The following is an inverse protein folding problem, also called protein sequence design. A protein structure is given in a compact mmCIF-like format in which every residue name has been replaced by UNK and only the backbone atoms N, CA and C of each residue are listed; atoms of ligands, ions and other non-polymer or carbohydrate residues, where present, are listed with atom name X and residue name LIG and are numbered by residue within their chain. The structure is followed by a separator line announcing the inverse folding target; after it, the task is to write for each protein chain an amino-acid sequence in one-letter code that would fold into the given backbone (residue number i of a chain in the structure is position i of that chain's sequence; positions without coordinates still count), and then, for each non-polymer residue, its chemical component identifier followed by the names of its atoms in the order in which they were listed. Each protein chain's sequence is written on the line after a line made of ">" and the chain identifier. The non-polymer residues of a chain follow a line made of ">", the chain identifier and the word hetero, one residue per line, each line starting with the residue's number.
data_IF_532447361665
#
_entry.id   IF_532447361665
#
_cell.length_a   1.000
_cell.length_b   1.000
_cell.length_c   1.000
_cell.angle_alpha   90.00
_cell.angle_beta   90.00
_cell.angle_gamma   90.00
#
_symmetry.space_group_name_H-M   'P 1'
#
loop_
_entity.id
_entity.type
_entity.pdbx_description
1 polymer ?
#
# COMPACT_ATOMS: atom_id res chain seq x y z
N UNK A 1 32.32 13.32 10.52
CA UNK A 1 32.10 12.64 9.22
C UNK A 1 30.67 12.50 8.77
N UNK A 2 29.74 11.69 9.95
CA UNK A 2 28.15 12.20 9.94
C UNK A 2 27.20 13.08 10.75
N UNK A 3 28.12 14.31 10.50
CA UNK A 3 26.92 15.60 11.60
C UNK A 3 25.63 15.63 10.47
N UNK A 4 26.03 15.88 9.30
CA UNK A 4 25.41 16.11 7.89
C UNK A 4 24.17 15.17 7.62
N UNK A 5 24.35 13.81 7.89
CA UNK A 5 23.44 12.99 7.93
C UNK A 5 22.16 12.41 9.22
N UNK A 6 23.30 13.12 9.99
CA UNK A 6 22.18 13.17 11.70
C UNK A 6 21.41 14.40 11.61
N UNK A 7 21.72 15.54 10.68
CA UNK A 7 20.88 16.46 11.09
C UNK A 7 19.72 16.23 10.23
N UNK A 8 19.55 15.55 8.81
CA UNK A 8 18.93 15.28 8.27
C UNK A 8 17.59 13.93 8.58
N UNK A 9 18.07 13.01 9.05
CA UNK A 9 17.73 12.00 9.55
C UNK A 9 16.84 12.09 10.95
N UNK A 10 17.43 13.09 11.75
CA UNK A 10 17.00 13.79 13.24
C UNK A 10 15.30 14.03 13.05
N UNK A 11 14.92 14.49 11.87
CA UNK A 11 13.35 15.00 11.91
C UNK A 11 12.96 13.50 11.56
N UNK A 12 13.11 12.52 10.87
CA UNK A 12 12.82 11.29 10.55
C UNK A 12 12.64 10.45 11.70
N UNK A 13 13.38 10.59 12.89
CA UNK A 13 13.37 9.75 13.77
C UNK A 13 11.80 9.30 14.85
N UNK A 14 11.62 10.72 15.14
CA UNK A 14 10.49 10.89 15.43
C UNK A 14 8.86 10.92 14.74
N UNK A 15 9.32 10.91 13.13
CA UNK A 15 8.16 10.81 12.75
C UNK A 15 7.79 9.20 12.40
N UNK A 16 9.14 7.98 12.31
CA UNK A 16 8.72 6.54 12.54
C UNK A 16 8.19 6.03 13.93
N UNK A 17 8.54 6.97 14.87
CA UNK A 17 8.26 6.25 16.59
C UNK A 17 6.96 6.82 16.42
N UNK A 18 6.79 7.51 16.24
CA UNK A 18 4.92 8.16 16.22
C UNK A 18 4.50 7.51 15.08
N UNK A 19 4.38 6.81 14.40
CA UNK A 19 3.92 5.81 13.05
C UNK A 19 3.23 4.89 13.86
N UNK A 20 1.32 5.70 13.53
CA UNK A 20 0.37 4.80 13.48
C UNK A 20 0.22 3.20 13.14
N UNK A 21 0.99 3.24 12.34
CA UNK A 21 0.59 1.87 11.43
C UNK A 21 1.87 0.97 12.51
N UNK A 22 2.82 1.04 12.88
CA UNK A 22 4.15 0.95 13.37
C UNK A 22 3.45 0.27 14.55
N UNK A 23 2.70 1.18 15.55
CA UNK A 23 2.50 0.96 17.24
C UNK A 23 1.77 -0.22 16.56
N UNK A 24 0.37 0.22 15.71
CA UNK A 24 -0.42 -0.71 16.26
C UNK A 24 -0.39 -1.84 15.90
N UNK A 25 0.26 -2.50 14.47
CA UNK A 25 1.20 -4.00 14.49
C UNK A 25 1.61 -4.08 15.84
N UNK A 26 2.54 -3.31 16.35
CA UNK A 26 3.72 -3.93 17.73
C UNK A 26 2.74 -4.60 18.82
N UNK A 27 1.30 -3.71 19.26
CA UNK A 27 0.62 -3.70 19.72
C UNK A 27 -0.40 -4.81 19.85
N UNK A 28 -0.84 -5.09 18.22
CA UNK A 28 -1.92 -6.39 17.51
C UNK A 28 -1.45 -7.36 17.34
N UNK A 29 0.29 -7.63 17.33
CA UNK A 29 0.61 -9.14 16.72
C UNK A 29 1.91 -8.94 18.16
N UNK A 30 3.08 -8.17 17.52
CA UNK A 30 4.33 -8.23 18.32
C UNK A 30 4.29 -8.29 20.02
N UNK A 31 3.13 -8.08 20.30
CA UNK A 31 2.73 -8.49 21.90
C UNK A 31 2.56 -9.77 22.35
N UNK A 32 1.78 -10.53 21.40
CA UNK A 32 0.97 -12.07 21.73
C UNK A 32 1.82 -13.24 21.26
N UNK A 33 2.76 -12.62 20.30
CA UNK A 33 3.18 -13.34 19.48
C UNK A 33 4.94 -14.28 19.56
N UNK A 34 5.75 -15.64 19.37
CA UNK A 34 6.73 -15.39 19.47
C UNK A 34 7.77 -14.79 18.74
N UNK A 35 9.16 -13.89 18.98
CA UNK A 35 10.00 -13.22 18.11
C UNK A 35 10.20 -13.22 16.69
N UNK A 36 10.42 -14.91 16.16
CA UNK A 36 10.24 -14.87 15.13
C UNK A 36 9.14 -14.96 13.89
N UNK A 37 8.04 -15.25 14.18
CA UNK A 37 7.11 -14.97 13.61
C UNK A 37 6.78 -13.27 13.89
N UNK A 38 7.10 -12.68 14.81
CA UNK A 38 6.91 -11.03 14.89
C UNK A 38 7.58 -10.34 14.30
N UNK A 39 9.36 -11.04 13.73
CA UNK A 39 9.91 -10.12 13.30
C UNK A 39 10.10 -10.50 11.80
N UNK A 40 9.28 -11.31 11.22
CA UNK A 40 9.11 -11.68 9.99
C UNK A 40 7.77 -10.45 9.90
N UNK A 41 6.84 -10.77 10.51
CA UNK A 41 5.46 -9.66 10.21
C UNK A 41 5.67 -8.27 10.11
N UNK A 42 6.99 -7.51 10.75
CA UNK A 42 7.40 -6.53 10.60
C UNK A 42 8.31 -5.70 9.87
N UNK A 43 8.91 -7.34 9.51
CA UNK A 43 9.58 -6.89 8.10
C UNK A 43 8.55 -6.80 6.24
N UNK A 44 7.76 -8.12 6.26
CA UNK A 44 6.89 -7.27 5.42
C UNK A 44 5.71 -6.42 5.83
N UNK A 45 5.36 -6.42 6.77
CA UNK A 45 4.94 -4.61 6.92
C UNK A 45 5.48 -3.12 5.82
N UNK A 46 6.71 -3.40 6.81
CA UNK A 46 8.35 -2.67 6.33
C UNK A 46 8.02 -2.32 4.72
N UNK A 47 8.09 -3.90 4.28
CA UNK A 47 8.55 -3.84 2.64
C UNK A 47 7.17 -3.50 2.10
N UNK A 48 6.18 -3.68 2.31
CA UNK A 48 4.93 -3.71 2.36
C UNK A 48 4.48 -1.75 1.87
N UNK A 49 4.67 -1.20 3.28
CA UNK A 49 4.57 0.06 3.47
C UNK A 49 5.55 1.18 2.31
N UNK A 50 6.86 0.13 2.62
CA UNK A 50 7.71 1.41 1.69
C UNK A 50 7.30 1.07 0.09
N UNK A 51 6.89 -0.15 -0.51
CA UNK A 51 6.52 -0.14 -1.59
C UNK A 51 5.33 0.68 -1.90
N UNK A 52 4.18 0.84 -0.87
CA UNK A 52 3.41 2.12 -1.09
C UNK A 52 3.96 3.03 -1.31
N UNK A 53 4.82 3.62 -0.60
CA UNK A 53 5.48 4.74 -0.59
C UNK A 53 6.04 4.74 -1.88
N UNK A 54 7.02 4.06 -2.38
CA UNK A 54 7.83 4.11 -3.68
C UNK A 54 6.70 4.47 -5.08
N UNK A 55 5.44 3.56 -5.08
CA UNK A 55 4.26 3.77 -5.93
C UNK A 55 3.95 4.90 -6.19
N UNK A 56 3.23 5.68 -4.84
CA UNK A 56 2.95 7.02 -4.78
C UNK A 56 4.01 7.89 -4.68
N UNK A 57 4.86 7.62 -4.61
CA UNK A 57 6.34 9.00 -5.08
C UNK A 57 6.14 8.79 -7.07
N UNK A 58 6.39 7.79 -7.06
CA UNK A 58 6.32 7.77 -8.67
C UNK A 58 5.63 7.91 -9.47
N UNK A 59 3.99 8.13 -8.79
CA UNK A 59 2.85 8.43 -9.60
C UNK A 59 3.09 9.86 -9.52
N UNK A 60 3.17 10.34 -8.14
CA UNK A 60 3.46 12.03 -8.21
C UNK A 60 4.00 12.79 -8.57
N UNK A 61 5.31 12.19 -9.02
CA UNK A 61 6.40 12.34 -10.00
C UNK A 61 5.96 12.46 -11.18
N UNK A 62 5.23 11.39 -11.85
CA UNK A 62 5.06 11.85 -13.06
C UNK A 62 3.79 12.46 -13.40
N UNK A 63 3.15 12.57 -12.48
CA UNK A 63 1.63 13.37 -12.70
C UNK A 63 2.09 14.88 -12.10
N UNK A 64 2.79 15.16 -11.55
CA UNK A 64 3.48 16.74 -11.02
C UNK A 64 4.51 17.01 -12.11
N UNK A 65 4.97 16.77 -12.54
CA UNK A 65 6.39 16.80 -13.06
C UNK A 65 6.56 15.91 -14.43
N UNK A 66 5.63 15.32 -14.93
CA UNK A 66 5.98 14.90 -16.14
C UNK A 66 7.55 13.53 -16.40
N UNK A 67 8.29 13.75 -15.02
CA UNK A 67 9.49 12.52 -14.77
C UNK A 67 9.53 11.94 -13.75
N UNK A 68 10.31 10.90 -14.65
CA UNK A 68 10.56 9.64 -13.40
C UNK A 68 12.04 9.91 -13.23
N UNK A 69 12.53 9.57 -11.91
CA UNK A 69 13.47 9.43 -10.94
C UNK A 69 14.10 10.56 -11.31
N UNK A 70 13.30 12.03 -11.20
CA UNK A 70 14.10 13.39 -11.16
C UNK A 70 14.79 13.25 -9.41
N UNK A 71 16.08 14.01 -9.58
CA UNK A 71 16.86 14.13 -8.65
C UNK A 71 17.73 13.31 -7.43
N UNK A 72 17.05 12.20 -8.10
CA UNK A 72 17.96 10.92 -7.25
C UNK A 72 19.49 10.77 -7.37
N UNK A 73 19.93 12.07 -8.31
CA UNK A 73 21.79 12.75 -7.60
C UNK A 73 21.93 13.06 -5.89
N UNK A 74 20.50 13.11 -5.20
CA UNK A 74 20.76 13.64 -4.24
C UNK A 74 21.10 12.72 -3.03
N UNK A 75 20.16 11.61 -3.61
CA UNK A 75 20.19 10.03 -2.27
C UNK A 75 21.85 8.89 -2.87
N UNK A 76 21.81 9.07 -3.97
CA UNK A 76 22.85 7.97 -4.33
C UNK A 76 24.24 8.66 -5.19
N UNK A 77 23.98 10.11 -5.22
CA UNK A 77 25.45 10.82 -5.92
C UNK A 77 25.64 10.91 -7.45
N UNK A 78 26.63 11.62 -7.91
CA UNK A 78 26.57 12.10 -9.08
C UNK A 78 26.25 11.15 -10.31
N UNK A 79 26.41 9.33 -9.77
CA UNK A 79 26.27 8.41 -10.68
C UNK A 79 24.78 8.04 -11.18
N UNK A 80 23.59 8.72 -10.37
CA UNK A 80 22.07 8.26 -10.56
C UNK A 80 21.32 9.74 -11.10
N UNK A 81 22.37 10.45 -11.74
CA UNK A 81 21.94 12.07 -12.21
C UNK A 81 21.48 11.67 -14.13
N UNK A 82 22.14 10.15 -14.53
CA UNK A 82 21.56 9.46 -15.60
C UNK A 82 20.30 9.17 -15.77
N UNK A 83 19.67 8.58 -14.43
CA UNK A 83 18.01 7.72 -14.49
C UNK A 83 17.26 8.17 -14.40
N UNK A 84 17.30 9.75 -15.10
CA UNK A 84 16.14 10.83 -15.28
C UNK A 84 15.63 10.37 -16.55
N UNK A 85 14.48 10.16 -16.23
CA UNK A 85 13.87 9.89 -17.59
C UNK A 85 12.30 10.69 -17.98
N UNK A 86 12.69 11.67 -19.02
CA UNK A 86 11.58 12.76 -18.98
C UNK A 86 10.56 12.46 -20.13
N UNK A 87 9.59 12.23 -19.46
CA UNK A 87 8.68 11.85 -20.58
C UNK A 87 7.34 13.19 -21.14
N UNK A 88 7.56 14.35 -20.23
CA UNK A 88 7.01 15.44 -21.16
C UNK A 88 7.46 16.70 -20.02
N UNK A 89 8.17 17.86 -21.28
CA UNK A 89 8.56 18.76 -21.25
C UNK A 89 7.68 19.71 -20.64
N UNK A 90 7.10 20.40 -19.47
CA UNK A 90 6.70 21.89 -19.24
C UNK A 90 5.50 21.54 -18.62
N UNK A 91 5.20 20.60 -18.30
CA UNK A 91 3.81 20.07 -17.41
C UNK A 91 4.09 20.11 -15.79
N UNK A 92 3.58 21.26 -14.72
CA UNK A 92 4.21 21.42 -13.62
C UNK A 92 2.66 21.68 -12.64
N UNK A 93 2.14 20.26 -12.47
CA UNK A 93 0.51 20.31 -11.48
C UNK A 93 1.19 20.63 -10.11
N UNK A 94 1.33 21.65 -9.36
CA UNK A 94 1.42 21.75 -7.91
C UNK A 94 0.65 21.64 -7.29
N UNK A 95 -0.78 20.79 -7.45
CA UNK A 95 -1.29 20.01 -6.55
C UNK A 95 -1.06 19.18 -6.22
N UNK A 96 -0.57 18.66 -7.18
CA UNK A 96 0.18 17.02 -6.94
C UNK A 96 1.52 16.88 -6.00
N UNK A 97 1.91 17.92 -5.73
CA UNK A 97 3.26 18.18 -4.95
C UNK A 97 2.60 18.42 -3.64
N UNK A 98 1.79 19.08 -3.28
CA UNK A 98 1.40 19.52 -1.76
C UNK A 98 0.52 18.12 -1.74
N UNK A 99 -0.06 18.08 -0.12
CA UNK A 99 -0.21 16.96 0.80
C UNK A 99 -1.86 16.60 0.39
N UNK A 100 -2.57 17.52 -0.34
CA UNK A 100 -4.25 17.41 -0.74
C UNK A 100 -3.87 15.99 -2.29
N UNK A 101 -2.44 15.98 -2.75
CA UNK A 101 -2.31 15.50 -3.83
C UNK A 101 -1.92 14.39 -3.52
N UNK A 102 -1.20 13.68 -2.15
CA UNK A 102 -0.48 12.44 -1.75
C UNK A 102 -1.98 11.86 -1.19
N UNK A 103 -3.09 12.59 -1.05
CA UNK A 103 -4.64 11.94 -0.17
C UNK A 103 -5.66 11.35 -1.57
N UNK A 104 -5.21 12.27 -2.37
CA UNK A 104 -5.99 12.08 -3.95
C UNK A 104 -5.28 10.83 -3.98
N UNK A 105 -3.81 10.71 -4.24
CA UNK A 105 -3.81 9.46 -4.87
C UNK A 105 -3.49 8.38 -4.26
N UNK A 106 -3.31 8.26 -2.98
CA UNK A 106 -3.78 7.61 -1.87
C UNK A 106 -5.29 7.14 -1.98
N UNK A 107 -6.25 7.88 -2.47
CA UNK A 107 -7.47 7.11 -2.47
C UNK A 107 -7.64 6.34 -3.62
N UNK A 108 -7.05 6.90 -4.89
CA UNK A 108 -7.39 6.20 -6.19
C UNK A 108 -6.76 4.82 -6.24
N UNK A 109 -5.27 4.63 -5.21
CA UNK A 109 -4.80 3.32 -5.24
C UNK A 109 -5.61 2.70 -4.47
N UNK A 110 -6.32 2.99 -3.31
CA UNK A 110 -7.53 2.05 -2.71
C UNK A 110 -8.29 1.85 -3.40
N UNK A 111 -8.74 2.52 -4.13
CA UNK A 111 -10.27 2.48 -5.66
C UNK A 111 -9.44 1.27 -5.98
N UNK A 112 -8.44 1.51 -6.87
CA UNK A 112 -8.16 0.44 -7.87
C UNK A 112 -7.71 -1.23 -7.12
N UNK A 113 -7.42 -1.25 -5.93
CA UNK A 113 -7.20 -2.21 -5.22
C UNK A 113 -8.20 -3.07 -4.76
N UNK A 114 -9.46 -2.46 -4.21
CA UNK A 114 -10.54 -2.49 -3.72
C UNK A 114 -11.66 -3.48 -5.43
N UNK A 115 -11.49 -2.42 -6.24
CA UNK A 115 -11.78 -3.09 -7.84
C UNK A 115 -11.19 -4.46 -8.19
N UNK A 116 -10.19 -4.32 -7.81
CA UNK A 116 -8.90 -5.56 -7.85
C UNK A 116 -9.74 -6.99 -7.16
N UNK A 117 -9.85 -6.37 -5.69
CA UNK A 117 -10.14 -7.63 -5.39
C UNK A 117 -11.63 -8.01 -5.04
N UNK A 118 -12.35 -7.26 -5.67
CA UNK A 118 -13.91 -7.10 -6.13
C UNK A 118 -13.82 -8.53 -7.62
N UNK A 119 -13.14 -8.22 -8.15
CA UNK A 119 -13.09 -9.11 -9.42
C UNK A 119 -12.10 -10.54 -9.54
N UNK A 120 -11.37 -10.05 -7.85
CA UNK A 120 -10.70 -11.95 -8.33
C UNK A 120 -11.81 -12.18 -6.91
N UNK A 121 -12.67 -12.17 -6.25
CA UNK A 121 -13.58 -12.15 -5.53
C UNK A 121 -14.76 -12.99 -6.21
N UNK A 122 -15.02 -12.11 -7.21
CA UNK A 122 -16.56 -12.45 -8.56
C UNK A 122 -15.81 -13.39 -9.15
N UNK A 123 -14.37 -13.43 -9.42
CA UNK A 123 -14.05 -14.95 -10.60
C UNK A 123 -13.29 -16.39 -9.55
N UNK A 124 -13.17 -15.79 -7.86
CA UNK A 124 -13.14 -17.36 -7.06
C UNK A 124 -14.41 -17.74 -6.42
N UNK A 125 -15.91 -16.94 -6.91
CA UNK A 125 -16.81 -17.85 -6.30
C UNK A 125 -17.01 -18.76 -7.05
N UNK A 126 -17.33 -20.10 -6.26
CA UNK A 126 -18.00 -21.51 -7.09
C UNK A 126 -19.27 -21.23 -7.28
N UNK A 127 -19.79 -21.88 -8.23
CA UNK A 127 -21.26 -21.48 -9.10
C UNK A 127 -22.04 -22.12 -7.77
N UNK A 128 -22.68 -21.60 -7.44
CA UNK A 128 -23.69 -21.24 -6.22
C UNK A 128 -24.37 -22.27 -7.38
N UNK A 129 -24.82 -23.49 -6.62
CA UNK A 129 -25.84 -24.59 -6.51
C UNK A 129 -26.64 -24.50 -6.01
N UNK A 130 -28.06 -23.88 -6.85
CA UNK A 130 -29.08 -23.64 -6.35
C UNK A 130 -29.94 -24.80 -5.14
N UNK A 131 -30.26 -24.52 -4.10
CA UNK A 131 -30.84 -24.68 -3.01
C UNK A 131 -31.83 -25.93 -4.00
N UNK A 132 -31.57 -27.54 -3.93
CA UNK A 132 -32.34 -28.35 -4.43
C UNK A 132 -33.41 -28.11 -3.92
N UNK A 133 -34.84 -27.65 -4.54
CA UNK A 133 -36.37 -27.60 -3.78
C UNK A 133 -36.12 -28.82 -2.85
N UNK A 134 -36.06 -28.61 -1.32
CA UNK A 134 -36.74 -30.16 -0.71
C UNK A 134 -38.08 -30.48 -0.94
N UNK A 135 -38.16 -31.08 -2.13
CA UNK A 135 -40.40 -31.15 -1.99
C UNK A 135 -40.74 -32.25 -1.01
N UNK A 136 -41.03 -31.83 0.32
CA UNK A 136 -41.42 -32.26 1.46
C UNK A 136 -42.80 -33.22 0.99
N UNK A 137 -42.13 -34.44 0.40
CA UNK A 137 -43.36 -35.32 0.64
C UNK A 137 -44.05 -35.71 1.98
N UNK A 138 -45.17 -35.58 1.49
CA UNK A 138 -46.71 -35.31 2.88
C UNK A 138 -46.45 -36.69 2.87
N UNK A 139 -46.22 -38.00 4.13
CA UNK A 139 -46.18 -39.07 4.41
C UNK A 139 -47.89 -38.81 5.48
N UNK A 140 -48.41 -38.67 4.55
CA UNK A 140 -50.20 -39.33 5.30
C UNK A 140 -50.14 -40.77 5.54
N UNK A 141 -49.71 -41.19 6.45
CA UNK A 141 -49.79 -42.65 6.67
C UNK A 141 -50.85 -42.78 8.45
N UNK A 142 -52.09 -43.04 8.22
CA UNK A 142 -52.54 -42.75 9.05
C UNK A 142 -52.47 -44.10 10.10
N UNK A 143 -52.35 -44.36 11.19
CA UNK A 143 -51.86 -45.15 12.11
C UNK A 143 -53.02 -45.73 12.62
N UNK A 144 -53.85 -46.72 12.67
CA UNK A 144 -55.18 -47.42 13.56
C UNK A 144 -54.11 -48.28 14.94
#
# INVERSE_FOLDING_TARGET
>A
FAYSLYQILGIFIPLIVTNCAILGRADAFASRQPVLPAAIDGLMMGLGFGAVLVLMGAIRELVGQGTLFSDMALLFGPVAAHWQITLVADYQFLFFILPPGAFFVAGLLIALKNVLDQRRAARAQPVNVAPRAERRVRVTGTIK
#
